data_IF_883568665214
#
_entry.id   IF_883568665214
#
_cell.length_a   1.000
_cell.length_b   1.000
_cell.length_c   1.000
_cell.angle_alpha   90.00
_cell.angle_beta   90.00
_cell.angle_gamma   90.00
#
_symmetry.space_group_name_H-M   'P 1'
#
loop_
_entity.id
_entity.type
_entity.pdbx_description
1 polymer ?
#
# COMPACT_ATOMS: atom_id res chain seq x y z
N UNK A 1 2.35 38.82 16.03
CA UNK A 1 2.16 37.93 16.44
C UNK A 1 1.50 36.53 16.72
N UNK A 2 -0.29 36.89 16.17
CA UNK A 2 -1.08 35.86 16.80
C UNK A 2 -0.77 35.00 15.09
N UNK A 3 -0.33 34.97 14.11
CA UNK A 3 0.14 33.41 13.26
C UNK A 3 1.50 32.76 13.66
N UNK A 4 2.08 33.00 14.84
CA UNK A 4 3.72 32.24 15.02
C UNK A 4 3.25 31.29 15.28
N UNK A 5 1.88 31.33 16.36
CA UNK A 5 1.24 29.90 17.36
C UNK A 5 0.61 29.23 16.25
N UNK A 6 -0.28 29.39 15.54
CA UNK A 6 -0.66 28.22 14.51
C UNK A 6 0.37 28.00 13.86
N UNK A 7 1.36 28.67 13.27
CA UNK A 7 2.23 27.85 12.19
C UNK A 7 3.05 27.39 12.79
N UNK A 8 3.84 27.32 14.36
CA UNK A 8 4.42 26.40 14.96
C UNK A 8 3.33 25.13 15.12
N UNK A 9 2.05 25.47 15.88
CA UNK A 9 1.44 24.37 15.63
C UNK A 9 1.44 23.43 14.23
N UNK A 10 0.80 24.18 13.38
CA UNK A 10 0.96 23.47 11.52
C UNK A 10 2.45 22.64 11.33
N UNK A 11 3.43 23.29 12.10
CA UNK A 11 4.69 22.99 11.75
C UNK A 11 4.82 21.22 12.17
N UNK A 12 4.29 21.42 13.73
CA UNK A 12 4.27 19.90 14.60
C UNK A 12 3.20 18.86 14.24
N UNK A 13 2.17 19.07 13.74
CA UNK A 13 1.32 18.13 13.62
C UNK A 13 1.09 17.66 12.51
N UNK A 14 1.56 18.90 11.11
CA UNK A 14 1.80 17.95 9.69
C UNK A 14 2.41 17.16 9.71
N UNK A 15 4.02 17.32 10.28
CA UNK A 15 4.79 15.65 10.15
C UNK A 15 4.39 14.75 10.97
N UNK A 16 3.90 14.98 11.88
CA UNK A 16 3.23 13.91 13.05
C UNK A 16 2.35 13.43 12.29
N UNK A 17 1.32 13.70 11.81
CA UNK A 17 -0.13 13.24 10.12
C UNK A 17 0.37 12.50 9.57
N UNK A 18 1.67 12.95 8.88
CA UNK A 18 2.35 12.29 7.64
C UNK A 18 2.75 10.98 8.27
N UNK A 19 3.77 11.03 9.64
CA UNK A 19 4.16 9.94 10.35
C UNK A 19 3.68 8.99 10.21
N UNK A 20 2.66 8.96 10.96
CA UNK A 20 1.52 8.48 11.74
C UNK A 20 0.31 7.73 10.31
N UNK A 21 -0.01 8.37 9.21
CA UNK A 21 -0.22 7.99 7.67
C UNK A 21 1.22 6.78 7.61
N UNK A 22 1.88 6.90 7.04
CA UNK A 22 3.60 6.24 6.80
C UNK A 22 3.24 5.05 7.57
N UNK A 23 3.21 4.86 9.11
CA UNK A 23 3.57 4.04 9.90
C UNK A 23 2.15 2.67 9.74
N UNK A 24 0.88 3.30 9.52
CA UNK A 24 -0.10 2.31 8.94
C UNK A 24 -0.25 1.55 7.59
N UNK A 25 0.83 2.16 6.39
CA UNK A 25 1.01 1.67 5.70
C UNK A 25 2.07 0.27 5.43
N UNK A 26 1.20 -1.09 4.92
CA UNK A 26 1.83 -2.31 4.84
C UNK A 26 2.99 -2.26 3.62
N UNK A 27 2.26 -2.19 2.81
CA UNK A 27 3.17 -2.24 1.56
C UNK A 27 2.57 -0.83 0.29
N UNK A 28 3.70 -0.59 -0.56
CA UNK A 28 2.89 0.27 -1.69
C UNK A 28 3.86 -0.48 -3.03
N UNK A 29 2.92 -1.10 -4.10
CA UNK A 29 3.42 -1.71 -5.26
C UNK A 29 2.55 -0.78 -6.22
N UNK A 30 3.48 -0.76 -6.97
CA UNK A 30 3.23 0.08 -8.78
C UNK A 30 3.22 -1.05 -9.79
N UNK A 31 2.34 -0.91 -10.50
CA UNK A 31 1.80 -1.64 -12.04
C UNK A 31 2.25 -0.58 -13.01
N UNK A 32 2.74 -1.80 -13.68
CA UNK A 32 3.30 -0.65 -15.23
C UNK A 32 3.41 -1.96 -16.48
N UNK A 33 2.24 -2.12 -16.95
CA UNK A 33 1.98 -3.16 -18.06
C UNK A 33 1.63 -4.55 -16.97
N UNK A 34 2.66 -5.62 -17.37
CA UNK A 34 3.25 -6.75 -16.67
C UNK A 34 3.83 -6.96 -15.36
N UNK A 35 4.17 -5.58 -15.33
CA UNK A 35 5.51 -5.33 -14.08
C UNK A 35 4.81 -4.66 -12.50
N UNK A 36 5.04 -5.83 -11.76
CA UNK A 36 4.85 -5.40 -10.33
C UNK A 36 6.15 -5.20 -9.66
N UNK A 37 5.77 -4.12 -9.38
CA UNK A 37 6.96 -3.71 -8.46
C UNK A 37 6.75 -3.09 -7.38
N UNK A 38 7.62 -3.79 -6.31
CA UNK A 38 7.41 -2.97 -4.78
C UNK A 38 8.25 -1.73 -4.49
N UNK A 39 7.27 -0.67 -4.17
CA UNK A 39 8.19 0.13 -3.95
C UNK A 39 8.57 0.66 -2.26
N UNK A 40 8.09 0.29 -1.40
CA UNK A 40 7.82 0.50 -0.30
C UNK A 40 7.27 -0.89 0.70
N UNK A 41 7.43 -1.09 1.94
CA UNK A 41 6.78 -1.82 3.02
C UNK A 41 7.91 -3.27 2.68
N UNK A 42 6.81 -3.89 3.31
CA UNK A 42 6.94 -5.68 3.80
C UNK A 42 6.00 -6.63 3.00
N UNK A 43 6.45 -7.39 2.00
CA UNK A 43 5.54 -8.35 1.30
C UNK A 43 5.78 -9.42 1.32
N UNK A 44 5.14 -10.61 1.81
CA UNK A 44 5.14 -11.85 2.01
C UNK A 44 5.15 -12.45 0.39
N UNK A 45 6.17 -13.28 -0.07
CA UNK A 45 6.28 -13.70 -1.48
C UNK A 45 4.90 -14.38 -2.15
N UNK A 46 4.33 -15.33 -1.06
CA UNK A 46 3.18 -16.06 -1.49
C UNK A 46 1.67 -14.90 -2.07
N UNK A 47 2.22 -13.53 -0.96
CA UNK A 47 1.03 -12.60 -0.92
C UNK A 47 1.07 -11.56 -2.75
N UNK A 48 2.45 -11.42 -2.67
CA UNK A 48 3.09 -10.82 -3.97
C UNK A 48 2.48 -11.46 -4.86
N UNK A 49 2.92 -12.97 -5.24
CA UNK A 49 2.37 -13.43 -6.06
C UNK A 49 0.52 -13.74 -6.04
N UNK A 50 0.00 -13.64 -5.38
CA UNK A 50 -1.08 -13.93 -5.02
C UNK A 50 -2.30 -12.44 -6.18
N UNK A 51 -1.24 -11.30 -5.61
CA UNK A 51 -1.60 -10.06 -6.12
C UNK A 51 -1.40 -10.10 -8.10
N UNK A 52 -0.25 -10.58 -8.20
CA UNK A 52 0.84 -10.64 -9.14
C UNK A 52 -0.28 -11.54 -10.47
N UNK A 53 -0.97 -12.37 -10.09
CA UNK A 53 -1.99 -13.47 -10.51
C UNK A 53 -3.34 -12.74 -10.58
N UNK A 54 -4.01 -11.71 -9.84
CA UNK A 54 -4.75 -11.01 -10.28
C UNK A 54 -4.87 -9.89 -11.06
N UNK A 55 -3.52 -8.96 -11.03
CA UNK A 55 -3.39 -7.84 -11.75
C UNK A 55 -2.90 -9.19 -13.53
N UNK A 56 -2.33 -10.22 -13.64
CA UNK A 56 -2.31 -10.81 -14.94
C UNK A 56 -3.52 -11.06 -15.67
N UNK A 57 -4.37 -11.12 -14.91
CA UNK A 57 -5.82 -11.40 -15.77
C UNK A 57 -6.30 -9.89 -16.54
N UNK A 58 -5.95 -9.13 -16.96
CA UNK A 58 -6.18 -7.89 -17.54
C UNK A 58 -5.20 -6.76 -17.45
N UNK A 59 -4.51 -6.72 -18.89
CA UNK A 59 -3.10 -5.34 -18.98
C UNK A 59 -3.08 -4.28 -18.14
N UNK A 60 -2.93 -4.23 -17.22
CA UNK A 60 -3.09 -2.87 -16.22
C UNK A 60 -2.28 -1.86 -17.25
N UNK A 61 -2.52 -0.68 -17.64
CA UNK A 61 -1.62 0.59 -18.12
C UNK A 61 -0.45 1.48 -17.20
N UNK A 62 -1.07 2.11 -16.23
CA UNK A 62 -0.19 2.48 -14.90
C UNK A 62 -1.47 2.35 -13.82
N UNK A 63 -0.68 1.36 -12.91
CA UNK A 63 -2.09 1.62 -11.30
C UNK A 63 -0.80 1.37 -10.20
N UNK A 64 -1.65 1.96 -9.04
CA UNK A 64 -1.00 1.84 -7.81
C UNK A 64 -1.49 0.89 -7.27
N UNK A 65 -1.11 0.08 -6.29
CA UNK A 65 -1.96 -0.37 -5.22
C UNK A 65 -1.19 -0.12 -3.67
N UNK A 66 -1.67 0.32 -2.89
CA UNK A 66 -1.53 0.79 -1.39
C UNK A 66 -2.23 -0.34 -0.39
N UNK A 67 -1.20 -0.41 0.76
CA UNK A 67 -2.36 -1.39 1.46
C UNK A 67 -2.14 -1.05 2.71
N UNK A 68 -2.94 -0.56 3.57
CA UNK A 68 -2.79 0.18 4.95
C UNK A 68 -3.56 -0.60 5.57
N UNK A 69 -3.29 -0.42 7.46
CA UNK A 69 -3.73 -1.09 8.64
C UNK A 69 -5.08 0.17 8.78
N UNK A 70 -6.24 0.00 8.75
CA UNK A 70 -7.00 0.76 9.39
C UNK A 70 -8.63 -0.09 10.03
N UNK A 71 -8.52 0.69 11.07
CA UNK A 71 -9.60 -0.70 11.68
C UNK A 71 -9.29 -1.84 12.26
N UNK A 72 -7.58 -2.04 13.04
CA UNK A 72 -6.80 -3.51 12.98
C UNK A 72 -6.84 -4.39 11.35
N UNK A 73 -7.25 -4.27 10.64
CA UNK A 73 -7.70 -4.55 9.30
C UNK A 73 -6.83 -4.36 8.31
N UNK A 74 -6.18 -4.96 7.09
CA UNK A 74 -5.65 -4.30 5.96
C UNK A 74 -6.60 -3.72 4.79
N UNK A 75 -6.65 -2.72 4.80
CA UNK A 75 -7.42 -2.31 3.84
C UNK A 75 -6.37 -1.70 2.36
N UNK A 76 -7.32 -2.00 1.38
CA UNK A 76 -6.46 -2.32 -0.12
C UNK A 76 -7.23 -0.34 -0.95
N UNK A 77 -6.14 0.40 -1.38
CA UNK A 77 -6.84 1.70 -1.89
C UNK A 77 -5.79 0.93 -3.33
N UNK A 78 -6.86 1.72 -4.16
CA UNK A 78 -6.01 1.28 -5.79
C UNK A 78 -6.56 2.68 -6.41
N UNK A 79 -5.03 3.40 -7.45
CA UNK A 79 -4.84 4.21 -7.72
C UNK A 79 -4.69 3.93 -9.30
N UNK A 80 -5.54 4.70 -10.67
CA UNK A 80 -5.22 4.29 -11.66
C UNK A 80 -5.82 3.23 -12.65
N UNK A 81 -5.07 2.53 -13.82
CA UNK A 81 -5.98 1.92 -14.96
C UNK A 81 -6.73 0.39 -14.45
N UNK A 82 -6.66 0.52 -13.02
CA UNK A 82 -7.06 -0.89 -12.21
C UNK A 82 -8.43 -1.01 -12.32
N UNK A 83 -9.14 -2.08 -12.72
CA UNK A 83 -10.70 -2.28 -12.75
C UNK A 83 -11.39 -2.48 -11.51
N UNK A 84 -12.62 -2.06 -11.66
CA UNK A 84 -13.76 -2.42 -10.42
C UNK A 84 -13.23 -3.75 -9.75
N UNK A 85 -13.37 -4.29 -10.49
CA UNK A 85 -13.63 -5.98 -10.24
C UNK A 85 -11.61 -6.74 -10.17
N UNK A 86 -11.15 -6.63 -10.60
CA UNK A 86 -9.60 -6.50 -10.11
C UNK A 86 -9.25 -5.42 -8.63
N UNK A 87 -9.61 -4.37 -8.53
CA UNK A 87 -9.58 -3.83 -7.33
C UNK A 87 -10.13 -4.50 -6.19
N UNK A 88 -11.54 -5.38 -6.41
CA UNK A 88 -12.40 -5.86 -5.38
C UNK A 88 -11.69 -7.60 -5.33
N UNK A 89 -10.97 -8.26 -6.08
CA UNK A 89 -10.51 -9.36 -6.39
C UNK A 89 -8.85 -9.02 -5.22
N UNK A 90 -8.43 -7.97 -5.18
CA UNK A 90 -7.17 -7.89 -4.81
C UNK A 90 -7.41 -7.23 -3.21
N UNK A 91 -8.77 -6.46 -2.68
CA UNK A 91 -9.22 -6.21 -2.04
C UNK A 91 -9.81 -7.63 -1.09
N UNK A 92 -9.90 -8.79 -2.16
CA UNK A 92 -10.06 -10.18 -1.22
C UNK A 92 -9.52 -11.32 -0.84
N UNK A 93 -8.12 -10.88 -1.84
CA UNK A 93 -6.72 -11.56 -1.46
C UNK A 93 -5.97 -11.46 -0.45
N UNK A 94 -6.06 -9.99 -0.41
CA UNK A 94 -4.80 -8.73 0.67
C UNK A 94 -6.20 -9.21 2.10
N UNK A 95 -7.26 -9.15 2.40
CA UNK A 95 -8.26 -10.10 3.26
C UNK A 95 -7.80 -10.93 4.36
N UNK A 96 -7.69 -11.98 3.45
CA UNK A 96 -7.17 -13.36 4.00
C UNK A 96 -5.44 -13.43 4.67
N UNK A 97 -4.66 -12.35 4.36
CA UNK A 97 -4.00 -11.90 4.98
C UNK A 97 -3.85 -11.55 5.94
N UNK A 98 -3.45 -11.96 7.74
CA UNK A 98 -3.27 -11.00 8.76
C UNK A 98 -2.44 -10.17 9.15
N UNK A 99 -2.51 -9.00 9.09
CA UNK A 99 -1.62 -7.79 9.40
C UNK A 99 -0.12 -8.41 10.13
N UNK A 100 -0.08 -9.32 11.11
CA UNK A 100 1.08 -9.71 12.23
C UNK A 100 1.76 -10.34 11.18
N UNK A 101 1.35 -11.07 10.31
CA UNK A 101 1.87 -11.76 9.12
C UNK A 101 2.44 -11.27 8.16
N UNK A 102 1.82 -9.95 7.49
CA UNK A 102 2.36 -9.09 6.52
C UNK A 102 3.43 -8.56 7.12
N UNK A 103 3.43 -7.82 8.37
CA UNK A 103 4.88 -6.71 9.15
C UNK A 103 5.71 -8.03 9.00
N UNK A 104 5.99 -9.07 9.66
CA UNK A 104 6.53 -9.75 9.59
C UNK A 104 7.96 -10.48 8.87
N UNK A 105 7.02 -10.38 7.48
CA UNK A 105 7.89 -10.49 5.88
C UNK A 105 8.98 -10.06 6.05
N UNK A 106 10.02 -10.36 5.56
CA UNK A 106 11.25 -9.95 4.92
C UNK A 106 11.36 -8.99 4.21
N UNK A 107 12.21 -7.48 4.42
CA UNK A 107 12.33 -6.55 3.72
C UNK A 107 12.99 -6.78 2.73
N UNK A 108 11.84 -7.37 1.29
CA UNK A 108 12.52 -6.87 -0.28
C UNK A 108 13.41 -6.18 -0.47
N UNK A 109 14.55 -6.08 -0.83
CA UNK A 109 15.39 -5.22 -1.75
C UNK A 109 14.95 -5.22 -3.03
N UNK A 110 14.09 -3.83 -3.24
CA UNK A 110 14.04 -3.71 -4.34
C UNK A 110 15.13 -3.27 -5.48
N UNK A 111 15.63 -4.64 -6.40
CA UNK A 111 16.36 -4.48 -7.04
C UNK A 111 16.98 -5.78 -7.23
N UNK A 112 17.04 -7.03 -7.96
CA UNK A 112 17.70 -8.01 -8.55
C UNK A 112 17.66 -8.18 -9.83
#
# INVERSE_FOLDING_TARGET
MSFLIPLALLAVVVPLAVALLRANELFYVRVEGRNVRLLRGRLPQRLLDDITDVLRAAPVGRGAVRVVVEDRKARVHVEGDISPEQAQQLRNTVSLWPVPKIRAAPRRRVGA
#
